data_IF_222074406206
#
_entry.id   IF_222074406206
#
_cell.length_a   1.000
_cell.length_b   1.000
_cell.length_c   1.000
_cell.angle_alpha   90.00
_cell.angle_beta   90.00
_cell.angle_gamma   90.00
#
_symmetry.space_group_name_H-M   'P 1'
#
loop_
_entity.id
_entity.type
_entity.pdbx_description
1 polymer ?
#
# COMPACT_ATOMS: atom_id res chain seq x y z
N UNK A 1 -12.89 -8.15 -12.31
CA UNK A 1 -13.12 -6.69 -11.53
C UNK A 1 -12.19 -6.53 -10.20
N UNK A 2 -12.33 -7.60 -9.41
CA UNK A 2 -10.69 -7.36 -8.57
C UNK A 2 -9.26 -6.79 -8.64
N UNK A 3 -9.03 -6.97 -10.27
CA UNK A 3 -7.91 -6.39 -10.72
C UNK A 3 -8.14 -4.64 -10.87
N UNK A 4 -8.69 -4.68 -11.12
CA UNK A 4 -9.12 -2.80 -11.25
C UNK A 4 -9.45 -2.49 -9.90
N UNK A 5 -10.11 -2.70 -9.08
CA UNK A 5 -9.90 -2.59 -7.37
C UNK A 5 -8.79 -2.42 -7.03
N UNK A 6 -8.10 -3.58 -7.11
CA UNK A 6 -6.38 -3.61 -6.39
C UNK A 6 -5.98 -2.68 -6.79
N UNK A 7 -5.92 -2.13 -7.68
CA UNK A 7 -5.18 -1.39 -8.80
C UNK A 7 -5.33 0.24 -7.82
N UNK A 8 -6.88 0.20 -7.91
CA UNK A 8 -7.47 1.91 -7.62
C UNK A 8 -6.61 1.68 -6.10
N UNK A 9 -6.83 0.70 -5.36
CA UNK A 9 -6.55 0.75 -3.65
C UNK A 9 -4.90 0.71 -3.76
N UNK A 10 -4.15 0.62 -4.34
CA UNK A 10 -2.88 0.84 -5.02
C UNK A 10 -2.26 1.98 -5.13
N UNK A 11 -3.19 2.79 -6.00
CA UNK A 11 -3.23 4.31 -6.41
C UNK A 11 -3.53 5.49 -4.96
N UNK A 12 -4.86 4.93 -4.31
CA UNK A 12 -5.03 5.41 -2.80
C UNK A 12 -3.64 5.58 -1.99
N UNK A 13 -2.96 4.51 -1.58
CA UNK A 13 -1.96 4.47 -0.69
C UNK A 13 -0.90 4.73 -1.48
N UNK A 14 -0.74 5.40 -2.06
CA UNK A 14 0.50 5.83 -3.14
C UNK A 14 0.13 7.58 -2.56
N UNK A 15 -0.82 7.72 -2.99
CA UNK A 15 -1.47 8.95 -2.74
C UNK A 15 -1.45 9.69 -1.65
N UNK A 16 -1.80 9.04 -0.54
CA UNK A 16 -2.12 8.72 1.08
C UNK A 16 -0.53 8.95 1.67
N UNK A 17 0.39 8.27 1.21
CA UNK A 17 1.77 8.31 1.17
C UNK A 17 2.36 9.77 0.84
N UNK A 18 1.91 10.06 -0.40
CA UNK A 18 2.80 11.36 -0.68
C UNK A 18 2.01 12.56 0.09
N UNK A 19 0.56 12.56 0.57
CA UNK A 19 0.15 13.51 1.53
C UNK A 19 0.44 13.17 2.66
N UNK A 20 0.82 12.31 3.61
CA UNK A 20 1.86 11.87 4.82
C UNK A 20 3.01 12.73 4.68
N UNK A 21 3.87 12.58 3.56
CA UNK A 21 5.18 12.94 3.08
C UNK A 21 5.14 14.75 3.18
N UNK A 22 4.00 14.87 2.82
CA UNK A 22 3.79 16.81 2.41
C UNK A 22 3.38 17.15 4.28
N UNK A 23 2.65 16.32 4.36
CA UNK A 23 2.06 17.09 6.27
C UNK A 23 3.76 17.27 7.14
N UNK A 24 4.46 16.30 6.58
CA UNK A 24 5.58 16.28 7.59
C UNK A 24 6.51 17.39 7.06
N UNK A 25 6.61 17.31 6.15
CA UNK A 25 7.49 18.29 5.36
C UNK A 25 7.09 19.61 5.60
N UNK A 26 5.94 20.45 5.93
CA UNK A 26 5.18 20.94 6.21
C UNK A 26 5.45 21.62 7.54
N UNK A 27 6.01 20.86 8.26
CA UNK A 27 6.44 20.65 10.01
C UNK A 27 7.78 20.86 9.71
N UNK A 28 8.84 20.89 8.74
CA UNK A 28 10.19 20.37 8.90
C UNK A 28 10.46 19.05 9.13
N UNK A 29 9.41 18.34 8.98
CA UNK A 29 10.33 16.96 8.79
C UNK A 29 10.65 15.90 7.67
N UNK A 30 11.64 15.80 7.36
CA UNK A 30 11.98 14.90 6.19
C UNK A 30 12.21 13.50 6.60
N UNK A 31 10.87 13.03 5.88
CA UNK A 31 11.23 11.29 5.87
C UNK A 31 11.72 10.98 4.38
N UNK A 32 12.27 10.03 4.38
CA UNK A 32 13.11 9.03 3.25
C UNK A 32 11.85 8.43 2.42
N UNK A 33 12.27 9.18 0.79
CA UNK A 33 11.20 8.76 0.15
C UNK A 33 10.61 6.73 0.06
N UNK A 34 9.80 6.55 -0.06
CA UNK A 34 9.25 5.23 -0.07
C UNK A 34 8.36 4.63 0.79
N UNK A 35 7.52 4.01 0.84
CA UNK A 35 6.40 2.85 1.45
C UNK A 35 7.26 2.08 2.60
N UNK A 36 8.52 1.72 2.38
CA UNK A 36 8.92 1.24 3.53
C UNK A 36 9.75 2.23 4.18
N UNK A 37 10.31 3.20 4.32
CA UNK A 37 10.75 4.26 5.05
C UNK A 37 10.09 4.69 5.54
N UNK A 38 8.62 5.34 4.84
CA UNK A 38 7.17 5.90 6.06
C UNK A 38 6.57 4.72 6.63
N UNK A 39 6.70 3.16 6.55
CA UNK A 39 6.20 2.11 8.17
C UNK A 39 7.30 2.75 9.08
N UNK A 40 8.12 2.40 8.86
CA UNK A 40 9.12 2.48 9.84
C UNK A 40 9.66 3.84 10.93
N UNK A 41 9.24 5.02 10.50
CA UNK A 41 9.73 6.29 10.09
C UNK A 41 8.68 7.55 11.32
N UNK A 42 7.38 6.84 10.66
CA UNK A 42 5.92 7.33 11.43
C UNK A 42 5.62 7.19 12.30
N UNK A 43 5.60 5.84 12.83
CA UNK A 43 5.45 5.48 14.04
C UNK A 43 6.67 5.95 15.66
N UNK A 44 7.95 5.80 14.98
CA UNK A 44 8.77 6.65 15.52
C UNK A 44 8.77 7.94 16.01
N UNK A 45 7.99 8.70 14.53
CA UNK A 45 7.78 10.16 14.86
C UNK A 45 6.74 10.65 15.51
N UNK A 46 5.46 9.61 15.88
CA UNK A 46 4.27 9.66 17.18
C UNK A 46 4.69 9.33 18.12
N UNK A 47 5.95 8.68 18.54
CA UNK A 47 6.21 8.77 19.93
C UNK A 47 7.16 9.61 20.34
N UNK A 48 7.95 10.14 19.76
CA UNK A 48 8.75 11.86 19.90
C UNK A 48 7.75 12.47 20.12
N UNK A 49 7.71 13.49 21.58
CA UNK A 49 7.11 14.06 21.69
C UNK A 49 7.90 15.57 21.95
N UNK A 50 9.29 15.32 21.12
CA UNK A 50 10.23 16.82 21.39
C UNK A 50 10.25 16.99 19.85
N UNK A 51 9.93 16.59 18.95
CA UNK A 51 9.78 17.22 17.57
C UNK A 51 8.44 17.98 17.39
N UNK A 52 8.89 18.71 15.94
CA UNK A 52 7.95 20.12 15.63
C UNK A 52 6.41 19.67 15.12
N UNK A 53 6.12 18.07 15.67
CA UNK A 53 4.34 18.17 15.13
C UNK A 53 4.13 18.39 16.76
N UNK A 54 2.94 19.33 16.18
CA UNK A 54 1.66 19.91 17.06
C UNK A 54 0.97 18.71 16.98
N UNK A 55 0.10 18.70 18.64
CA UNK A 55 -0.77 17.79 18.61
C UNK A 55 -1.78 17.37 17.54
N UNK A 56 -2.13 18.53 17.19
CA UNK A 56 -3.45 18.00 16.30
C UNK A 56 -2.57 17.40 14.98
N UNK A 57 -1.82 18.12 14.65
CA UNK A 57 -1.04 17.35 13.36
C UNK A 57 -0.56 15.60 14.15
N UNK A 58 -0.21 15.08 15.02
CA UNK A 58 0.29 14.24 15.66
C UNK A 58 -0.83 13.08 14.97
N UNK A 59 -2.25 13.77 15.59
CA UNK A 59 -3.62 13.89 15.48
C UNK A 59 -4.29 12.73 13.77
N UNK A 60 -4.00 14.16 12.77
CA UNK A 60 -3.74 13.93 11.57
C UNK A 60 -2.73 12.46 11.00
N UNK A 61 -1.60 13.03 11.25
CA UNK A 61 -0.78 11.87 10.66
C UNK A 61 -1.01 10.19 11.19
N UNK A 62 -1.61 10.30 12.40
CA UNK A 62 -1.90 8.75 13.07
C UNK A 62 -2.97 8.06 12.45
N UNK A 63 -4.10 8.92 11.79
CA UNK A 63 -5.16 8.05 11.67
C UNK A 63 -5.00 8.38 9.70
N UNK A 64 -3.52 9.83 9.26
CA UNK A 64 -3.51 8.77 8.01
C UNK A 64 -2.42 7.46 7.84
N UNK A 65 -1.82 7.04 8.72
CA UNK A 65 -1.06 6.12 9.16
C UNK A 65 -1.76 4.95 9.10
N UNK A 66 -2.60 5.20 9.88
CA UNK A 66 -3.40 3.52 10.75
C UNK A 66 -4.66 3.65 9.18
N UNK A 67 -4.79 4.85 8.29
CA UNK A 67 -5.27 4.11 7.00
C UNK A 67 -4.49 3.76 5.74
N UNK A 68 -3.20 4.22 6.04
CA UNK A 68 -2.43 3.71 5.38
C UNK A 68 -1.88 2.47 5.37
N UNK A 69 -2.17 1.86 6.46
CA UNK A 69 -1.87 0.63 7.07
C UNK A 69 -3.00 -0.69 7.00
N UNK A 70 -3.97 0.03 6.97
CA UNK A 70 -5.25 -0.59 6.29
C UNK A 70 -5.24 -0.85 5.11
N UNK A 71 -5.02 0.45 3.53
CA UNK A 71 -4.71 -0.18 2.71
C UNK A 71 -3.91 -1.10 2.41
N UNK A 72 -3.10 -0.99 2.97
CA UNK A 72 -1.82 -1.88 2.48
C UNK A 72 -2.57 -3.65 2.94
N UNK A 73 -3.32 -3.83 4.15
CA UNK A 73 -3.97 -5.26 4.56
C UNK A 73 -5.22 -5.60 3.21
N UNK A 74 -5.71 -4.81 2.98
CA UNK A 74 -6.61 -4.48 1.54
C UNK A 74 -5.97 -5.29 0.16
N UNK A 75 -5.15 -4.72 -0.32
CA UNK A 75 -4.31 -4.91 -1.38
C UNK A 75 -4.16 -6.27 -0.89
N UNK A 76 -3.45 -6.97 0.00
CA UNK A 76 -2.73 -8.04 0.71
C UNK A 76 -4.14 -9.11 0.01
N UNK A 77 -5.32 -9.12 0.55
CA UNK A 77 -6.40 -9.54 0.53
C UNK A 77 -6.87 -9.59 -0.88
N UNK A 78 -6.47 -8.76 -1.78
CA UNK A 78 -7.01 -8.20 -2.90
C UNK A 78 -6.10 -9.47 -3.69
N UNK A 79 -4.68 -9.07 -3.46
CA UNK A 79 -3.92 -9.44 -3.95
C UNK A 79 -3.97 -11.18 -4.08
N UNK A 80 -4.22 -12.11 -2.83
CA UNK A 80 -4.45 -13.48 -2.55
C UNK A 80 -5.72 -14.20 -3.24
N UNK A 81 -7.04 -13.22 -3.49
CA UNK A 81 -8.44 -13.90 -4.26
C UNK A 81 -7.86 -13.99 -5.70
N UNK A 82 -6.80 -12.73 -6.19
CA UNK A 82 -6.68 -13.42 -7.75
C UNK A 82 -5.52 -14.28 -7.82
N UNK A 83 -4.38 -14.60 -6.63
CA UNK A 83 -3.67 -15.44 -7.26
C UNK A 83 -4.78 -16.72 -7.11
N UNK A 84 -5.94 -16.74 -6.01
CA UNK A 84 -6.69 -18.26 -5.42
C UNK A 84 -7.51 -18.42 -7.27
N UNK A 85 -8.27 -17.31 -7.44
CA UNK A 85 -8.26 -17.31 -8.78
C UNK A 85 -7.72 -17.70 -9.63
N UNK A 86 -6.56 -17.48 -10.29
CA UNK A 86 -5.40 -18.01 -10.63
C UNK A 86 -5.04 -19.69 -10.63
N UNK A 87 -5.13 -19.84 -9.76
CA UNK A 87 -4.65 -21.25 -8.84
C UNK A 87 -6.02 -22.52 -8.98
N UNK A 88 -7.09 -21.27 -9.53
CA UNK A 88 -8.64 -22.45 -9.69
C UNK A 88 -8.71 -22.60 -10.70
N UNK A 89 -8.34 -21.90 -11.66
CA UNK A 89 -8.25 -21.61 -13.44
C UNK A 89 -7.05 -23.01 -14.14
N UNK A 90 -7.36 -23.98 -14.69
CA UNK A 90 -6.12 -24.50 -15.43
C UNK A 90 -5.67 -24.22 -16.27
N UNK A 91 -6.29 -23.34 -17.17
CA UNK A 91 -5.90 -21.94 -18.56
C UNK A 91 -4.85 -21.12 -17.85
N UNK A 92 -4.86 -20.93 -16.88
CA UNK A 92 -4.10 -19.89 -15.84
C UNK A 92 -3.08 -20.33 -15.72
N UNK A 93 -3.28 -21.75 -15.22
CA UNK A 93 -2.08 -22.48 -14.31
C UNK A 93 -1.23 -22.71 -15.59
N UNK A 94 -1.69 -23.47 -16.74
CA UNK A 94 -0.94 -23.51 -18.27
C UNK A 94 -0.37 -22.42 -18.69
N UNK A 95 -0.58 -21.19 -18.08
CA UNK A 95 -0.36 -19.82 -18.93
C UNK A 95 0.91 -19.68 -18.66
N UNK A 96 0.81 -19.71 -16.59
CA UNK A 96 1.93 -20.05 -16.24
C UNK A 96 3.42 -20.33 -16.70
N UNK A 97 3.04 -21.91 -16.62
CA UNK A 97 4.18 -22.63 -16.94
C UNK A 97 4.86 -22.50 -18.39
N UNK A 98 3.91 -22.39 -19.20
CA UNK A 98 4.30 -22.14 -20.42
C UNK A 98 5.38 -20.61 -20.73
N UNK A 99 4.84 -19.71 -19.96
CA UNK A 99 5.18 -18.27 -20.12
C UNK A 99 6.52 -17.52 -18.94
N UNK A 100 6.67 -18.18 -17.96
CA UNK A 100 7.05 -17.98 -16.47
C UNK A 100 6.63 -16.94 -15.81
N UNK A 101 5.69 -16.78 -16.44
CA UNK A 101 4.92 -15.34 -15.79
C UNK A 101 4.35 -15.68 -14.58
N UNK A 102 4.28 -14.94 -13.68
CA UNK A 102 3.87 -15.42 -12.28
C UNK A 102 2.22 -14.81 -11.95
N UNK A 103 1.55 -15.55 -11.46
CA UNK A 103 -0.25 -15.92 -10.99
C UNK A 103 -1.28 -14.16 -11.00
N UNK A 104 0.22 -12.79 -10.60
CA UNK A 104 -0.38 -11.59 -10.65
C UNK A 104 -0.58 -11.21 -12.20
N UNK A 105 -0.09 -11.70 -12.75
CA UNK A 105 0.44 -11.28 -14.56
C UNK A 105 -0.53 -11.68 -15.35
N UNK A 106 -0.36 -13.47 -15.21
CA UNK A 106 -1.22 -14.25 -15.74
C UNK A 106 -2.52 -14.29 -15.72
N UNK A 107 -3.19 -13.88 -14.50
CA UNK A 107 -4.71 -13.59 -13.94
C UNK A 107 -5.47 -12.23 -15.07
N UNK A 108 -4.31 -11.55 -15.08
CA UNK A 108 -4.73 -10.47 -16.20
C UNK A 108 -5.32 -10.41 -17.55
N UNK A 109 -4.97 -11.64 -18.26
CA UNK A 109 -5.13 -12.40 -19.62
C UNK A 109 -6.53 -13.37 -19.72
N UNK A 110 -6.99 -13.58 -18.03
CA UNK A 110 -8.35 -14.10 -18.38
C UNK A 110 -9.36 -13.75 -16.79
N UNK A 111 -9.07 -11.70 -17.29
CA UNK A 111 -10.16 -11.43 -16.06
C UNK A 111 -11.34 -11.33 -16.77
#
# INVERSE_FOLDING_TARGET
>A
MNHRYRESLVHDRTALANRIRGYLREMGIFVVQGLSALRKQVPSLREDATNELTGDMRTIISSCYDKLVYLDQEIKQYTKKIEQFCEENDLCKRLMKLSGIGPMSASIIFR
#
